data_IF_299687865264
#
_entry.id   IF_299687865264
#
_cell.length_a   1.000
_cell.length_b   1.000
_cell.length_c   1.000
_cell.angle_alpha   90.00
_cell.angle_beta   90.00
_cell.angle_gamma   90.00
#
_symmetry.space_group_name_H-M   'P 1'
#
loop_
_entity.id
_entity.type
_entity.pdbx_description
1 polymer ?
#
# COMPACT_ATOMS: atom_id res chain seq x y z
N UNK A 1 -49.46 -27.58 37.99
CA UNK A 1 -49.03 -27.88 37.01
C UNK A 1 -48.30 -26.25 36.51
N UNK A 2 -47.00 -26.22 37.20
CA UNK A 2 -46.48 -24.45 36.72
C UNK A 2 -45.66 -24.80 36.09
N UNK A 3 -46.14 -23.69 34.70
CA UNK A 3 -45.07 -23.87 33.66
C UNK A 3 -43.35 -23.37 33.64
N UNK A 4 -42.90 -23.99 33.41
CA UNK A 4 -41.09 -23.67 33.67
C UNK A 4 -41.21 -22.99 32.22
N UNK A 5 -40.59 -21.53 32.78
CA UNK A 5 -40.20 -20.35 31.29
C UNK A 5 -38.74 -21.09 31.28
N UNK A 6 -38.04 -21.73 30.31
CA UNK A 6 -36.70 -21.40 29.91
C UNK A 6 -36.08 -20.36 29.30
N UNK A 7 -35.23 -19.72 29.76
CA UNK A 7 -34.87 -18.35 29.26
C UNK A 7 -33.31 -18.84 28.29
N UNK A 8 -33.33 -19.12 27.20
CA UNK A 8 -32.30 -18.78 26.20
C UNK A 8 -31.48 -17.64 26.16
N UNK A 9 -30.31 -17.67 26.68
CA UNK A 9 -29.00 -16.48 26.25
C UNK A 9 -28.98 -16.83 25.02
N UNK A 10 -28.71 -16.04 24.17
CA UNK A 10 -28.95 -16.12 22.87
C UNK A 10 -27.36 -15.20 23.11
N UNK A 11 -25.95 -15.58 23.16
CA UNK A 11 -24.40 -15.17 23.44
C UNK A 11 -24.40 -14.55 21.91
N UNK A 12 -24.61 -13.16 21.64
CA UNK A 12 -24.29 -12.61 20.69
C UNK A 12 -22.66 -12.45 20.55
N UNK A 13 -22.26 -13.35 19.70
CA UNK A 13 -20.63 -13.31 19.79
C UNK A 13 -20.56 -11.82 19.03
N UNK A 14 -20.25 -10.84 19.64
CA UNK A 14 -19.65 -9.81 18.25
C UNK A 14 -18.72 -9.82 17.55
N UNK A 15 -18.51 -9.97 16.06
CA UNK A 15 -17.93 -10.35 15.09
C UNK A 15 -16.64 -9.09 15.57
N UNK A 16 -15.51 -9.31 15.44
CA UNK A 16 -14.40 -8.62 15.22
C UNK A 16 -14.94 -7.51 14.51
N UNK A 17 -14.54 -5.83 14.73
CA UNK A 17 -14.61 -4.75 13.80
C UNK A 17 -13.22 -5.86 12.38
N UNK A 18 -13.81 -5.48 11.47
CA UNK A 18 -13.07 -6.05 10.00
C UNK A 18 -11.86 -4.55 10.09
N UNK A 19 -10.92 -4.68 10.33
CA UNK A 19 -9.64 -3.71 10.38
C UNK A 19 -10.30 -3.25 8.71
N UNK A 20 -10.19 -2.38 8.74
CA UNK A 20 -10.76 -1.33 7.42
C UNK A 20 -9.59 -1.44 6.51
N UNK A 21 -9.63 -1.86 5.43
CA UNK A 21 -8.85 -1.23 4.09
C UNK A 21 -9.41 0.18 3.69
N UNK A 22 -8.57 0.75 3.30
CA UNK A 22 -8.80 2.21 2.70
C UNK A 22 -7.67 2.26 1.21
N UNK A 23 -8.64 2.22 0.13
CA UNK A 23 -8.51 2.82 -0.63
C UNK A 23 -8.10 4.45 -0.89
N UNK A 24 -6.86 4.75 -1.74
CA UNK A 24 -6.31 6.06 -2.37
C UNK A 24 -6.56 6.23 -3.66
N UNK A 25 -7.17 7.37 -4.12
CA UNK A 25 -7.12 7.58 -5.59
C UNK A 25 -8.33 7.65 -6.67
N UNK A 26 -8.30 7.90 -7.68
CA UNK A 26 -7.10 8.38 -8.57
C UNK A 26 -6.79 9.92 -8.55
N UNK A 27 -5.56 10.22 -7.78
CA UNK A 27 -4.99 11.20 -7.54
C UNK A 27 -4.26 11.75 -8.60
N UNK A 28 -3.78 13.19 -9.16
CA UNK A 28 -2.76 13.66 -9.75
C UNK A 28 -1.86 13.36 -9.01
N UNK A 29 -0.89 13.08 -10.55
CA UNK A 29 0.59 12.92 -9.87
C UNK A 29 2.15 13.15 -10.85
N UNK A 30 2.78 13.83 -10.57
CA UNK A 30 3.74 13.99 -11.44
C UNK A 30 5.45 13.89 -11.21
N UNK A 31 5.16 13.89 -9.82
CA UNK A 31 6.58 12.83 -9.14
C UNK A 31 6.45 12.19 -8.02
N UNK A 32 7.16 11.48 -7.37
CA UNK A 32 7.63 10.61 -6.15
C UNK A 32 7.32 11.82 -5.19
N UNK A 33 7.18 12.92 -5.01
CA UNK A 33 6.68 13.67 -3.78
C UNK A 33 5.43 14.14 -3.96
N UNK A 34 4.79 13.26 -5.20
CA UNK A 34 2.98 13.48 -5.08
C UNK A 34 2.54 12.36 -4.47
N UNK A 35 3.22 11.49 -4.16
CA UNK A 35 3.11 10.02 -3.03
C UNK A 35 2.63 10.45 -2.24
N UNK A 36 1.08 10.10 -1.70
CA UNK A 36 0.06 10.06 -0.40
C UNK A 36 1.14 9.65 0.68
N UNK A 37 2.48 8.80 0.36
CA UNK A 37 3.26 8.19 1.60
C UNK A 37 4.55 8.27 1.35
N UNK A 38 5.03 8.17 2.38
CA UNK A 38 6.52 8.60 2.69
C UNK A 38 8.05 8.13 1.45
N UNK A 39 7.57 7.37 0.52
CA UNK A 39 8.28 6.89 -0.84
C UNK A 39 9.86 6.91 -0.67
N UNK A 40 10.59 7.78 -0.03
CA UNK A 40 11.55 7.53 0.25
C UNK A 40 12.27 7.36 1.65
N UNK A 41 11.36 7.07 2.31
CA UNK A 41 11.74 6.56 3.84
C UNK A 41 11.79 5.37 4.02
N UNK A 42 12.88 5.05 5.56
CA UNK A 42 12.92 3.01 5.52
C UNK A 42 11.91 2.18 5.57
N UNK A 43 11.63 1.68 4.90
CA UNK A 43 10.55 0.63 5.11
C UNK A 43 9.60 0.60 3.75
N UNK A 44 9.99 1.68 2.96
CA UNK A 44 9.64 1.73 1.38
C UNK A 44 10.11 1.10 0.52
N UNK A 45 9.42 0.98 -0.68
CA UNK A 45 9.85 0.85 -2.04
C UNK A 45 9.31 1.41 -2.81
N UNK A 46 10.23 2.28 -3.72
CA UNK A 46 9.87 3.05 -4.71
C UNK A 46 10.70 2.31 -5.83
N UNK A 47 9.70 1.82 -7.09
CA UNK A 47 10.17 0.92 -8.45
C UNK A 47 10.16 1.94 -9.29
N UNK A 48 10.83 2.61 -9.83
CA UNK A 48 10.45 4.13 -11.05
C UNK A 48 10.74 3.23 -12.48
N UNK A 49 11.36 1.69 -13.02
CA UNK A 49 11.26 1.48 -13.58
C UNK A 49 12.68 1.79 -14.67
N UNK A 50 13.42 3.23 -13.74
CA UNK A 50 14.07 3.73 -14.67
C UNK A 50 15.76 3.24 -14.91
N UNK A 51 15.97 2.14 -14.35
CA UNK A 51 17.07 1.02 -14.62
C UNK A 51 16.90 -0.30 -15.50
N UNK A 52 15.78 0.10 -16.16
CA UNK A 52 15.33 -1.10 -16.94
C UNK A 52 14.86 -2.56 -16.83
N UNK A 53 14.51 -2.98 -14.90
CA UNK A 53 14.60 -3.54 -14.46
C UNK A 53 12.97 -3.80 -13.46
N UNK A 54 12.27 -4.07 -13.16
CA UNK A 54 11.42 -4.50 -11.83
C UNK A 54 12.48 -5.69 -10.77
N UNK A 55 13.07 -4.76 -10.12
CA UNK A 55 14.01 -4.91 -9.69
C UNK A 55 13.98 -4.57 -7.60
N UNK A 56 12.95 -3.94 -7.54
CA UNK A 56 12.67 -4.03 -5.90
C UNK A 56 12.58 -5.03 -5.43
N UNK A 57 13.24 -5.42 -3.65
CA UNK A 57 12.47 -6.75 -3.08
C UNK A 57 11.57 -7.36 -2.88
N UNK A 58 10.99 -8.73 -3.24
CA UNK A 58 9.80 -9.18 -2.87
C UNK A 58 8.76 -9.10 -3.34
N UNK A 59 8.85 -8.55 -4.86
CA UNK A 59 7.76 -8.61 -5.80
C UNK A 59 8.17 -9.11 -6.70
N UNK A 60 7.05 -9.35 -7.94
CA UNK A 60 7.12 -10.00 -9.24
C UNK A 60 6.00 -9.38 -10.05
N UNK A 61 5.96 -8.84 -11.32
CA UNK A 61 5.26 -8.17 -12.10
C UNK A 61 4.88 -9.21 -13.67
N UNK A 62 3.63 -8.73 -14.01
CA UNK A 62 3.27 -9.66 -15.02
C UNK A 62 2.99 -8.72 -16.63
N UNK A 63 4.09 -8.06 -16.63
CA UNK A 63 4.48 -6.56 -17.93
C UNK A 63 6.00 -6.97 -18.03
N UNK A 64 6.07 -5.60 -18.58
CA UNK A 64 7.86 -5.79 -19.54
C UNK A 64 8.02 -4.07 -18.94
N UNK A 65 8.87 -3.84 -18.80
CA UNK A 65 9.82 -2.31 -18.88
C UNK A 65 9.84 -2.38 -20.17
N UNK A 66 9.61 -0.56 -20.64
CA UNK A 66 9.79 -0.14 -21.40
C UNK A 66 10.58 1.13 -21.72
N UNK A 67 11.22 1.05 -22.67
CA UNK A 67 12.61 1.90 -22.66
C UNK A 67 12.05 3.19 -22.60
N UNK A 68 12.99 4.43 -22.79
CA UNK A 68 12.86 5.84 -23.43
C UNK A 68 12.49 5.78 -25.25
N UNK A 69 11.24 5.97 -25.54
CA UNK A 69 10.34 6.10 -26.65
C UNK A 69 9.46 7.07 -27.02
N UNK A 70 9.01 7.63 -28.19
CA UNK A 70 7.77 8.43 -28.72
C UNK A 70 6.57 7.53 -28.44
N UNK A 71 6.23 6.40 -27.85
CA UNK A 71 5.15 6.30 -27.18
C UNK A 71 5.05 5.84 -25.51
N UNK A 72 5.96 6.02 -24.72
CA UNK A 72 6.47 5.71 -23.56
C UNK A 72 5.96 6.89 -22.39
N UNK A 73 4.97 6.06 -22.13
CA UNK A 73 4.65 7.06 -20.96
C UNK A 73 4.89 6.98 -19.69
N UNK A 74 6.15 7.51 -19.62
CA UNK A 74 6.89 7.52 -17.85
C UNK A 74 5.96 8.65 -17.01
N UNK A 75 6.46 8.91 -15.43
CA UNK A 75 5.89 9.90 -14.61
C UNK A 75 6.91 10.82 -15.43
N UNK A 76 6.19 12.45 -15.45
CA UNK A 76 7.00 13.51 -15.79
C UNK A 76 8.94 13.57 -15.42
N UNK A 77 8.67 13.50 -14.35
CA UNK A 77 9.92 13.84 -13.80
C UNK A 77 10.87 12.98 -13.68
N UNK A 78 10.60 11.40 -14.69
CA UNK A 78 11.62 10.80 -14.27
C UNK A 78 12.75 11.03 -14.88
N UNK A 79 12.79 11.68 -16.50
CA UNK A 79 14.14 12.34 -16.96
C UNK A 79 14.81 13.51 -15.97
N UNK A 80 14.16 13.99 -14.70
CA UNK A 80 14.53 15.32 -14.34
C UNK A 80 13.99 16.85 -14.62
N UNK A 81 13.04 16.41 -15.44
CA UNK A 81 12.24 17.63 -15.56
C UNK A 81 10.84 17.49 -15.69
N UNK A 82 9.44 18.83 -15.56
CA UNK A 82 8.51 18.24 -15.63
C UNK A 82 7.72 19.76 -16.44
N UNK A 83 7.75 18.66 -17.48
CA UNK A 83 7.48 19.82 -19.53
C UNK A 83 6.28 19.22 -18.98
N UNK A 84 5.51 17.67 -18.90
CA UNK A 84 4.59 17.15 -19.47
C UNK A 84 4.81 16.04 -20.41
N UNK A 85 6.20 15.56 -20.09
CA UNK A 85 6.54 14.46 -21.33
C UNK A 85 7.05 13.26 -20.65
N UNK A 86 6.63 11.61 -20.89
CA UNK A 86 7.06 11.06 -20.47
C UNK A 86 8.35 10.26 -21.24
N UNK A 87 8.39 10.67 -22.55
CA UNK A 87 9.28 9.93 -23.71
C UNK A 87 10.40 9.62 -23.23
N UNK A 88 11.20 10.43 -22.11
CA UNK A 88 12.70 10.70 -22.43
C UNK A 88 12.56 9.25 -20.76
N UNK A 89 12.09 9.00 -20.22
CA UNK A 89 11.99 7.99 -19.16
C UNK A 89 10.95 6.63 -19.27
N UNK A 90 11.22 5.72 -18.29
CA UNK A 90 10.36 4.16 -18.45
C UNK A 90 9.52 3.88 -17.77
N UNK A 91 8.73 2.86 -18.41
CA UNK A 91 7.56 2.95 -17.80
C UNK A 91 7.29 1.36 -18.11
N UNK A 92 6.02 0.52 -17.31
CA UNK A 92 5.68 -0.73 -17.16
C UNK A 92 4.22 -1.44 -17.87
N UNK A 93 4.64 -1.90 -19.41
CA UNK A 93 3.81 -2.11 -20.05
C UNK A 93 3.31 -3.57 -19.58
N UNK A 94 1.97 -4.20 -19.97
CA UNK A 94 0.92 -4.84 -19.92
C UNK A 94 -0.19 -4.75 -20.95
N UNK A 95 -0.81 -5.97 -20.95
CA UNK A 95 -2.35 -5.79 -21.32
C UNK A 95 -3.26 -5.58 -20.90
N UNK A 96 -4.00 -4.39 -21.47
CA UNK A 96 -4.72 -4.03 -21.34
C UNK A 96 -6.46 -4.57 -20.37
N UNK A 97 -7.04 -5.43 -20.87
CA UNK A 97 -8.54 -6.13 -20.06
C UNK A 97 -7.36 -7.26 -19.24
N UNK A 98 -6.18 -8.08 -19.73
CA UNK A 98 -6.00 -8.76 -18.04
C UNK A 98 -5.26 -8.33 -17.74
N UNK A 99 -4.63 -6.85 -17.77
CA UNK A 99 -4.02 -5.95 -16.59
C UNK A 99 -2.72 -6.20 -16.26
N UNK A 100 -2.26 -4.91 -15.58
CA UNK A 100 -0.78 -5.35 -14.96
C UNK A 100 -0.91 -5.74 -13.55
N UNK A 101 -0.74 -7.09 -13.02
CA UNK A 101 -0.61 -7.69 -11.81
C UNK A 101 0.54 -7.54 -10.78
N UNK A 102 0.83 -7.00 -10.01
CA UNK A 102 2.02 -7.41 -8.86
C UNK A 102 1.59 -8.34 -8.00
N UNK A 103 2.42 -9.23 -7.28
CA UNK A 103 2.34 -9.89 -6.08
C UNK A 103 3.38 -9.67 -5.60
N UNK A 104 3.36 -9.74 -3.94
CA UNK A 104 4.46 -9.77 -2.95
C UNK A 104 5.05 -10.79 -2.58
N UNK A 105 5.56 -11.12 -1.72
CA UNK A 105 6.19 -12.38 -1.12
C UNK A 105 6.76 -11.92 0.09
N UNK A 106 5.37 -12.45 0.99
CA UNK A 106 5.42 -12.42 2.47
C UNK A 106 7.30 -12.80 2.98
N UNK A 107 7.55 -14.13 2.44
CA UNK A 107 8.91 -14.57 2.62
C UNK A 107 10.28 -13.58 2.79
N UNK A 108 10.07 -12.78 1.81
CA UNK A 108 11.19 -11.65 1.37
C UNK A 108 11.31 -10.87 2.44
N UNK A 109 10.21 -10.26 3.58
CA UNK A 109 9.93 -9.58 4.55
C UNK A 109 9.67 -10.01 5.96
N UNK A 110 10.36 -11.22 6.63
CA UNK A 110 10.06 -11.71 7.62
C UNK A 110 8.40 -12.52 7.72
N UNK A 111 8.12 -12.89 6.92
CA UNK A 111 6.55 -13.47 6.62
C UNK A 111 5.38 -12.45 6.60
N UNK A 112 5.74 -11.18 6.78
CA UNK A 112 4.93 -10.09 6.33
C UNK A 112 4.54 -9.37 4.73
N UNK A 113 3.62 -9.20 4.73
CA UNK A 113 2.95 -8.44 3.59
C UNK A 113 3.23 -6.96 3.31
N UNK A 114 3.41 -6.17 2.58
CA UNK A 114 3.46 -4.66 2.29
C UNK A 114 1.81 -4.46 2.81
N UNK A 115 1.80 -3.72 3.52
CA UNK A 115 0.22 -2.82 4.43
C UNK A 115 -0.29 -1.48 3.48
N UNK A 116 0.88 -0.72 2.40
CA UNK A 116 0.35 -0.06 1.57
C UNK A 116 0.94 -0.44 0.44
N UNK A 117 0.26 -0.25 -0.35
CA UNK A 117 0.56 -0.78 -2.05
C UNK A 117 -0.32 0.12 -3.02
N UNK A 118 1.13 0.59 -3.83
CA UNK A 118 -0.19 1.67 -5.01
C UNK A 118 0.75 1.64 -6.31
N UNK A 119 0.14 2.23 -7.29
CA UNK A 119 0.79 2.32 -8.87
C UNK A 119 0.18 3.70 -9.20
N UNK A 120 1.32 4.25 -10.38
CA UNK A 120 1.31 4.92 -10.87
C UNK A 120 0.29 4.80 -12.49
N UNK A 121 -0.99 5.30 -12.44
CA UNK A 121 -1.62 4.59 -14.08
C UNK A 121 -0.48 6.01 -15.19
N UNK A 122 -0.05 5.64 -16.07
CA UNK A 122 0.15 6.80 -17.00
C UNK A 122 -0.18 6.34 -18.25
N UNK A 123 -0.58 5.41 -19.11
CA UNK A 123 -1.25 5.20 -20.45
C UNK A 123 -2.70 4.20 -20.40
N UNK A 124 -3.41 4.19 -21.59
CA UNK A 124 -4.21 3.65 -22.02
C UNK A 124 -5.49 4.27 -22.88
N UNK A 125 -5.83 3.00 -23.62
CA UNK A 125 -6.59 4.04 -24.61
C UNK A 125 -7.75 5.02 -24.05
N UNK A 126 -8.45 5.68 -24.61
CA UNK A 126 -9.53 6.21 -24.11
C UNK A 126 -10.54 5.48 -24.98
N UNK A 127 -11.61 5.21 -24.47
CA UNK A 127 -12.81 4.43 -24.30
C UNK A 127 -14.23 5.52 -24.39
N UNK A 128 -14.67 5.59 -25.75
CA UNK A 128 -15.67 7.11 -25.74
C UNK A 128 -16.97 6.36 -25.13
N UNK A 129 -17.77 6.92 -24.47
CA UNK A 129 -18.52 6.35 -23.63
C UNK A 129 -18.38 5.53 -22.43
N UNK A 130 -17.18 4.94 -22.23
CA UNK A 130 -17.02 4.19 -20.72
C UNK A 130 -16.33 4.83 -19.73
N UNK A 131 -17.24 5.83 -19.12
CA UNK A 131 -16.91 6.43 -17.90
C UNK A 131 -16.47 5.03 -16.63
N UNK A 132 -15.14 4.78 -16.03
CA UNK A 132 -14.41 4.25 -15.05
C UNK A 132 -13.92 3.63 -15.93
N UNK A 133 -13.35 3.50 -17.05
CA UNK A 133 -12.50 2.61 -17.94
C UNK A 133 -11.33 1.60 -17.15
N UNK A 134 -10.84 2.35 -16.40
CA UNK A 134 -9.43 2.09 -15.06
C UNK A 134 -10.25 1.24 -13.95
N UNK A 135 -9.77 0.24 -14.00
CA UNK A 135 -10.02 -0.38 -12.56
C UNK A 135 -8.76 -0.48 -11.55
N UNK A 136 -8.59 -0.27 -10.52
CA UNK A 136 -7.51 -1.03 -9.61
C UNK A 136 -7.86 -1.85 -8.77
N UNK A 137 -7.41 -2.96 -8.20
CA UNK A 137 -8.05 -3.87 -6.91
C UNK A 137 -7.19 -4.69 -5.93
N UNK A 138 -7.19 -4.65 -5.25
CA UNK A 138 -6.24 -5.57 -4.28
C UNK A 138 -6.35 -6.74 -3.52
N UNK A 139 -5.86 -7.62 -2.89
CA UNK A 139 -6.32 -8.97 -2.73
C UNK A 139 -5.34 -9.14 -1.09
N UNK A 140 -6.07 -9.92 -0.05
CA UNK A 140 -5.09 -10.30 0.78
C UNK A 140 -4.40 -11.38 0.75
N UNK A 141 -3.78 -12.33 1.84
CA UNK A 141 -3.27 -13.29 1.64
C UNK A 141 -3.90 -14.51 1.39
N UNK A 142 -5.33 -14.58 1.77
CA UNK A 142 -6.11 -15.57 1.57
C UNK A 142 -6.59 -15.68 -0.04
N UNK A 143 -6.25 -14.89 -0.74
CA UNK A 143 -6.49 -14.41 -2.45
C UNK A 143 -7.97 -13.64 -1.95
N UNK A 144 -8.59 -13.74 -1.29
CA UNK A 144 -10.06 -12.39 -1.27
C UNK A 144 -9.49 -10.97 -1.69
N UNK A 145 -10.56 -10.53 -2.63
CA UNK A 145 -10.19 -9.08 -2.64
C UNK A 145 -10.82 -8.48 -1.57
N UNK A 146 -9.92 -7.15 -1.72
CA UNK A 146 -10.15 -6.20 -0.17
C UNK A 146 -11.06 -5.25 -1.21
N UNK A 147 -10.98 -4.77 -2.23
CA UNK A 147 -11.66 -3.73 -3.29
C UNK A 147 -11.71 -3.50 -4.39
N UNK A 148 -12.20 -2.44 -5.11
CA UNK A 148 -11.58 -1.57 -6.42
C UNK A 148 -12.06 -0.40 -6.31
N UNK A 149 -11.11 0.57 -6.78
CA UNK A 149 -11.40 1.53 -7.19
C UNK A 149 -11.65 1.73 -9.22
N UNK A 150 -12.20 2.77 -9.58
CA UNK A 150 -12.12 3.07 -10.94
C UNK A 150 -11.64 4.59 -10.75
N UNK A 151 -11.02 5.02 -12.35
CA UNK A 151 -11.00 6.08 -13.04
C UNK A 151 -11.48 6.27 -14.49
N UNK A 152 -11.62 7.75 -14.26
CA UNK A 152 -11.67 8.29 -16.16
C UNK A 152 -11.48 9.30 -16.87
N UNK A 153 -10.06 8.72 -16.96
CA UNK A 153 -9.23 9.63 -17.24
C UNK A 153 -7.92 9.24 -18.39
N UNK A 154 -7.71 8.56 -19.19
CA UNK A 154 -7.20 7.97 -20.02
C UNK A 154 -7.54 8.86 -21.39
N UNK A 155 -6.79 9.96 -22.18
CA UNK A 155 -7.32 10.31 -23.30
C UNK A 155 -7.09 9.81 -24.57
N UNK A 156 -6.35 8.83 -24.10
CA UNK A 156 -6.57 7.87 -25.68
C UNK A 156 -4.94 8.38 -26.43
N UNK A 157 -4.21 9.12 -26.14
CA UNK A 157 -2.84 9.78 -26.90
C UNK A 157 -1.62 8.66 -26.77
N UNK A 158 -0.94 8.17 -27.25
CA UNK A 158 0.32 7.85 -27.44
C UNK A 158 1.79 8.52 -27.44
N UNK A 159 1.42 9.63 -27.36
CA UNK A 159 2.18 11.06 -27.46
C UNK A 159 3.26 11.53 -26.48
N UNK A 160 3.39 10.45 -25.63
CA UNK A 160 4.46 10.31 -24.21
C UNK A 160 3.31 12.09 -22.97
N UNK A 161 2.35 11.99 -23.19
CA UNK A 161 1.70 13.03 -22.25
C UNK A 161 1.53 11.92 -20.66
N UNK A 162 1.59 13.42 -20.07
CA UNK A 162 1.45 12.92 -18.34
C UNK A 162 0.07 13.39 -17.60
N UNK A 163 -0.30 14.32 -18.53
CA UNK A 163 -1.47 15.19 -17.96
C UNK A 163 -2.65 13.57 -17.11
N UNK A 164 -2.76 12.55 -17.77
CA UNK A 164 -3.78 11.44 -17.20
C UNK A 164 -2.66 10.98 -16.23
N UNK A 165 -1.99 11.26 -15.86
CA UNK A 165 -0.73 10.43 -14.58
C UNK A 165 -1.84 10.20 -13.41
N UNK A 166 -2.04 8.80 -12.62
CA UNK A 166 -3.15 9.17 -11.63
C UNK A 166 -1.98 8.18 -10.88
N UNK A 167 -2.04 8.15 -9.39
CA UNK A 167 -1.95 7.36 -8.35
C UNK A 167 -3.05 6.58 -8.40
N UNK A 168 -2.66 4.92 -7.66
CA UNK A 168 -3.92 3.97 -7.29
C UNK A 168 -3.41 3.95 -6.23
N UNK A 169 -4.01 3.45 -5.21
CA UNK A 169 -3.09 2.43 -3.74
C UNK A 169 -4.45 2.16 -2.81
N UNK A 170 -3.90 1.17 -2.11
CA UNK A 170 -4.60 0.81 -0.98
C UNK A 170 -3.76 0.72 0.53
N UNK A 171 -4.33 0.60 1.62
CA UNK A 171 -3.52 0.58 2.97
C UNK A 171 -4.62 -0.85 3.63
N UNK A 172 -3.94 -1.87 4.34
CA UNK A 172 -4.42 -2.75 5.14
C UNK A 172 -3.79 -3.29 5.86
N UNK A 173 -4.04 -3.35 7.04
CA UNK A 173 -3.16 -3.26 8.41
C UNK A 173 -2.84 -4.99 8.19
N UNK A 174 -3.69 -5.98 7.97
CA UNK A 174 -2.78 -7.43 7.63
C UNK A 174 -2.31 -7.76 6.72
N UNK A 175 -1.84 -7.09 5.58
CA UNK A 175 -0.74 -6.76 4.35
C UNK A 175 -1.85 -7.07 2.92
N UNK A 176 -1.42 -6.59 2.19
CA UNK A 176 -1.75 -6.67 0.25
C UNK A 176 -0.73 -7.89 -0.37
N UNK A 177 -1.46 -8.94 -0.56
CA UNK A 177 -0.55 -10.03 -1.08
C UNK A 177 -0.40 -9.33 -2.64
N UNK A 178 -1.35 -8.75 -3.39
CA UNK A 178 -1.65 -8.61 -5.04
C UNK A 178 -2.80 -7.27 -5.12
N UNK A 179 -1.69 -6.50 -5.97
CA UNK A 179 -2.67 -5.66 -6.78
C UNK A 179 -2.70 -5.76 -7.64
N UNK A 180 -3.80 -5.66 -8.74
CA UNK A 180 -4.12 -5.27 -10.43
C UNK A 180 -4.74 -4.27 -10.44
N UNK A 181 -4.35 -3.69 -11.92
CA UNK A 181 -4.59 -2.60 -12.63
C UNK A 181 -4.91 -2.92 -14.38
N UNK A 182 -6.10 -2.59 -14.71
CA UNK A 182 -6.74 -3.34 -16.23
C UNK A 182 -7.58 -1.94 -16.43
N UNK A 183 -8.20 -1.97 -17.45
CA UNK A 183 -8.93 -1.76 -18.48
C UNK A 183 -10.07 -2.31 -18.96
N UNK A 184 -11.08 -1.57 -18.97
CA UNK A 184 -12.60 -2.65 -19.54
C UNK A 184 -12.58 -3.34 -20.87
N UNK A 185 -12.00 -2.30 -21.71
CA UNK A 185 -11.45 -3.19 -23.06
C UNK A 185 -10.21 -1.89 -23.36
N UNK A 186 -9.85 -2.22 -24.23
CA UNK A 186 -8.37 -1.38 -25.20
C UNK A 186 -7.74 -2.83 -26.17
N UNK A 187 -7.49 -2.38 -27.12
CA UNK A 187 -6.99 -3.72 -28.01
C UNK A 187 -5.12 -3.41 -27.64
N UNK A 188 -4.65 -2.18 -27.30
CA UNK A 188 -3.31 -1.93 -27.31
C UNK A 188 -2.21 -1.94 -26.23
N UNK A 189 -2.71 -2.22 -25.00
CA UNK A 189 -2.18 -2.53 -23.38
C UNK A 189 -2.33 -0.90 -22.94
N UNK A 190 -1.61 -1.42 -21.99
CA UNK A 190 -1.67 -0.01 -21.03
C UNK A 190 -0.38 -0.18 -20.48
N UNK A 191 0.32 1.49 -20.13
CA UNK A 191 1.55 1.43 -19.02
C UNK A 191 1.37 2.26 -17.42
N UNK A 192 2.00 1.87 -16.75
CA UNK A 192 1.97 2.13 -15.69
C UNK A 192 3.54 2.30 -14.67
N UNK A 193 3.96 3.30 -14.03
CA UNK A 193 4.75 3.94 -13.39
C UNK A 193 4.78 3.76 -11.88
N UNK A 194 6.35 4.07 -11.10
CA UNK A 194 6.13 4.27 -10.08
C UNK A 194 5.43 3.33 -9.06
N UNK A 195 5.92 2.04 -8.80
CA UNK A 195 5.26 1.36 -8.03
C UNK A 195 5.57 1.30 -6.61
N UNK A 196 4.82 1.52 -5.96
CA UNK A 196 4.96 1.99 -4.53
C UNK A 196 4.11 0.61 -3.54
N UNK A 197 5.42 0.51 -2.34
CA UNK A 197 4.94 -0.72 -1.65
C UNK A 197 5.64 -0.12 -0.40
N UNK A 198 5.45 -0.68 0.56
CA UNK A 198 5.40 -0.30 2.23
C UNK A 198 4.66 -1.11 3.30
N UNK A 199 5.52 -0.49 4.41
CA UNK A 199 4.73 -0.95 6.03
C UNK A 199 4.23 0.11 6.52
N UNK A 200 3.44 -0.11 6.72
CA UNK A 200 3.18 1.17 8.07
C UNK A 200 4.09 0.79 9.17
N UNK A 201 4.81 1.55 9.75
CA UNK A 201 5.99 1.67 10.24
C UNK A 201 5.29 1.39 11.24
N UNK A 202 5.50 0.46 12.09
CA UNK A 202 5.19 -0.58 13.69
C UNK A 202 5.18 0.62 14.45
N UNK A 203 3.88 0.87 15.04
CA UNK A 203 3.78 2.06 15.78
C UNK A 203 4.17 1.13 17.18
N UNK A 204 5.29 1.47 17.48
CA UNK A 204 6.24 0.97 18.68
C UNK A 204 5.25 1.75 19.99
N UNK A 205 4.43 2.42 19.93
CA UNK A 205 3.73 3.58 20.99
C UNK A 205 2.68 2.58 21.10
N UNK A 206 2.04 1.72 19.93
CA UNK A 206 0.95 0.88 19.80
C UNK A 206 1.38 -0.35 20.50
N UNK A 207 1.65 -0.06 22.01
CA UNK A 207 2.36 -1.18 22.71
C UNK A 207 1.78 -2.42 22.97
N UNK A 208 0.01 -2.27 23.28
CA UNK A 208 -0.79 -3.49 23.17
C UNK A 208 -1.53 -4.37 22.18
N UNK A 209 -1.06 -3.62 20.51
CA UNK A 209 -1.51 -3.76 19.56
C UNK A 209 -2.81 -4.05 19.69
N UNK A 210 -3.26 -2.89 19.66
CA UNK A 210 -5.10 -2.30 19.38
C UNK A 210 -5.45 -1.55 18.41
N UNK A 211 -4.19 -1.21 17.83
CA UNK A 211 -4.53 -0.26 16.71
C UNK A 211 -4.63 1.34 16.86
N UNK A 212 -4.49 2.01 18.26
CA UNK A 212 -4.37 2.97 18.72
C UNK A 212 -3.47 3.11 19.33
N UNK A 213 -3.19 4.46 19.39
CA UNK A 213 -1.82 5.46 20.81
C UNK A 213 -2.70 5.94 21.87
N UNK A 214 -2.93 5.00 23.07
CA UNK A 214 -4.03 5.48 23.68
C UNK A 214 -3.32 5.25 25.57
N UNK A 215 -4.07 5.77 26.31
CA UNK A 215 -3.40 5.38 27.73
C UNK A 215 -3.00 3.78 28.15
N UNK A 216 -3.97 2.73 27.42
CA UNK A 216 -3.73 1.81 27.76
C UNK A 216 -2.02 0.90 27.43
N UNK A 217 -1.82 1.78 25.78
CA UNK A 217 -0.19 1.50 25.46
C UNK A 217 0.44 1.81 26.37
N UNK A 218 0.19 3.19 27.07
CA UNK A 218 1.41 3.40 28.58
C UNK A 218 1.54 2.96 29.20
N UNK A 219 0.03 2.77 29.79
CA UNK A 219 0.24 1.54 31.28
C UNK A 219 0.50 0.10 30.82
N UNK A 220 0.23 -0.26 30.13
CA UNK A 220 0.90 -1.96 29.36
C UNK A 220 2.20 -1.67 29.14
N UNK A 221 3.04 -0.62 28.50
CA UNK A 221 4.75 -0.12 28.51
C UNK A 221 5.03 -0.74 29.94
N UNK A 222 4.53 0.41 30.64
CA UNK A 222 4.95 0.77 32.08
C UNK A 222 4.89 -0.71 32.71
N UNK A 223 3.64 -1.52 32.70
CA UNK A 223 3.66 -2.71 33.49
C UNK A 223 4.85 -3.82 33.21
N UNK A 224 5.18 -3.89 31.92
CA UNK A 224 5.99 -4.32 31.14
C UNK A 224 7.62 -4.32 31.87
N UNK A 225 7.68 -3.02 31.58
CA UNK A 225 8.90 -2.40 31.92
C UNK A 225 9.54 -2.36 33.75
N UNK A 226 8.38 -2.33 34.23
CA UNK A 226 8.57 -2.29 35.70
C UNK A 226 8.76 -4.18 35.96
N UNK A 227 8.72 -4.96 35.04
CA UNK A 227 9.05 -6.47 35.04
C UNK A 227 7.55 -7.16 34.79
N UNK A 228 6.51 -6.69 35.21
CA UNK A 228 5.19 -7.40 34.72
C UNK A 228 5.54 -8.11 33.14
N UNK A 229 4.13 -8.71 33.40
CA UNK A 229 3.55 -9.27 32.27
C UNK A 229 3.83 -8.53 31.01
N UNK A 230 4.25 -8.72 29.97
CA UNK A 230 4.33 -8.07 28.43
C UNK A 230 3.44 -8.45 27.18
N UNK A 231 2.64 -7.29 26.60
CA UNK A 231 1.99 -8.07 25.91
C UNK A 231 2.46 -9.00 24.37
N UNK A 232 1.47 -9.72 23.95
CA UNK A 232 2.03 -10.60 22.93
C UNK A 232 2.81 -10.27 22.17
N UNK A 233 4.20 -10.27 21.71
CA UNK A 233 5.60 -9.94 20.46
C UNK A 233 6.06 -8.93 21.59
N UNK A 234 5.31 -7.90 22.13
CA UNK A 234 6.28 -6.87 22.99
C UNK A 234 7.21 -7.13 23.89
N UNK A 235 8.20 -5.90 23.85
CA UNK A 235 9.22 -5.93 24.96
C UNK A 235 9.58 -4.83 25.20
N UNK A 236 10.00 -4.51 26.47
CA UNK A 236 10.21 -3.38 27.08
C UNK A 236 11.71 -2.99 26.70
N UNK A 237 12.59 -3.65 26.24
CA UNK A 237 13.67 -3.18 25.37
C UNK A 237 13.01 -2.32 24.52
N UNK A 238 12.96 -1.33 24.44
CA UNK A 238 12.50 -0.36 23.37
C UNK A 238 13.56 -0.02 22.89
N UNK A 239 14.70 0.38 22.75
CA UNK A 239 15.50 0.70 21.48
C UNK A 239 16.26 -0.39 21.31
N UNK A 240 16.18 -1.83 22.14
CA UNK A 240 16.89 -2.83 20.96
C UNK A 240 17.86 -3.42 21.38
N UNK A 241 18.94 -2.58 22.66
CA UNK A 241 20.09 -2.65 22.77
C UNK A 241 20.00 -4.10 23.46
N UNK A 242 19.50 -4.53 23.85
CA UNK A 242 19.55 -5.89 24.58
C UNK A 242 19.43 -5.71 26.10
N UNK A 243 19.24 -4.59 26.86
CA UNK A 243 18.92 -3.87 28.29
C UNK A 243 17.40 -3.27 28.51
N UNK A 244 16.93 -3.53 29.28
CA UNK A 244 15.88 -2.89 29.80
C UNK A 244 15.97 -1.47 30.70
N UNK A 245 16.22 -0.58 30.46
CA UNK A 245 17.29 1.13 31.42
C UNK A 245 16.15 1.90 30.89
N UNK A 246 16.24 3.44 31.66
CA UNK A 246 15.99 4.46 31.26
C UNK A 246 15.60 4.98 29.71
N UNK A 247 16.50 4.61 28.51
CA UNK A 247 16.76 4.78 27.53
C UNK A 247 15.46 4.10 26.80
N UNK A 248 14.98 3.18 26.99
CA UNK A 248 13.96 2.13 26.38
C UNK A 248 12.76 3.10 27.28
N UNK A 249 12.19 3.23 28.08
CA UNK A 249 11.47 4.16 28.80
C UNK A 249 11.44 5.68 28.25
N UNK A 250 12.29 6.56 28.13
CA UNK A 250 12.40 7.62 27.32
C UNK A 250 11.97 7.37 25.85
N UNK A 251 12.59 6.29 25.44
CA UNK A 251 12.41 6.30 23.76
C UNK A 251 10.91 5.92 23.59
N UNK A 252 9.96 5.22 24.36
CA UNK A 252 8.81 4.90 24.36
C UNK A 252 8.07 6.52 24.29
N UNK A 253 8.19 7.19 25.48
CA UNK A 253 7.70 7.81 25.84
C UNK A 253 7.31 9.18 24.70
N UNK A 254 8.84 9.39 24.06
CA UNK A 254 9.15 10.30 22.55
C UNK A 254 8.00 9.79 22.11
N UNK A 255 7.94 8.74 21.55
CA UNK A 255 7.02 7.48 20.30
C UNK A 255 5.38 7.72 20.63
N UNK A 256 5.27 7.76 22.04
CA UNK A 256 3.52 7.59 22.54
C UNK A 256 3.38 9.12 22.84
N UNK A 257 4.08 10.43 23.09
CA UNK A 257 3.92 11.81 22.55
C UNK A 257 3.99 12.12 21.24
N UNK A 258 4.46 11.73 20.58
CA UNK A 258 4.20 11.75 18.85
C UNK A 258 3.60 11.07 18.10
N UNK A 259 3.03 9.94 18.76
CA UNK A 259 2.03 8.99 17.91
C UNK A 259 2.54 8.43 16.87
N UNK A 260 1.91 7.80 15.91
CA UNK A 260 2.43 7.53 14.47
C UNK A 260 1.13 8.38 13.81
#
# INVERSE_FOLDING_TARGET
>A
MNPSWTVWFALTVAAPAALGQSFLGPTPYLCDHDSPWPVRSEGYYLETFEDGALNTPGVIGSGSVTGPGGITDSVDCDDGVIDGLGRDGRSYFGPATAGITFTFNAATFGGRLPQRTGIVWTDGVHILNAPDSIHFEAFDAAGQRLGTISGSHPDGSVNSETAEDRFYGVEHLPGVWRIRIWQTAGCCGIEVDHLQYGFIAECRADFNADGFVDFFDFDAYVECFEGGECPPGASADFDGDGFIDFFDFQGFVDAFETGC
#
